data_IF_727754359911
#
_entry.id   IF_727754359911
#
_cell.length_a   1.000
_cell.length_b   1.000
_cell.length_c   1.000
_cell.angle_alpha   90.00
_cell.angle_beta   90.00
_cell.angle_gamma   90.00
#
_symmetry.space_group_name_H-M   'P 1'
#
loop_
_entity.id
_entity.type
_entity.pdbx_description
1 polymer ?
#
# COMPACT_ATOMS: atom_id res chain seq x y z
N UNK A 1 1.52 26.14 5.03
CA UNK A 1 1.02 24.86 4.15
C UNK A 1 -0.39 24.17 5.54
N UNK A 2 -1.07 24.92 6.12
CA UNK A 2 -2.15 23.64 6.73
C UNK A 2 -3.03 23.40 5.77
N UNK A 3 -2.50 22.31 5.49
CA UNK A 3 -3.89 21.22 4.85
C UNK A 3 -4.68 20.64 6.21
N UNK A 4 -5.47 20.66 6.77
CA UNK A 4 -6.29 19.87 7.99
C UNK A 4 -6.51 19.11 7.35
N UNK A 5 -5.60 17.93 7.72
CA UNK A 5 -5.90 16.13 7.82
C UNK A 5 -6.74 16.18 8.48
N UNK A 6 -7.99 16.10 7.91
CA UNK A 6 -9.46 15.47 8.52
C UNK A 6 -9.46 14.43 7.28
N UNK A 7 -8.65 13.95 6.97
CA UNK A 7 -9.12 13.02 5.63
C UNK A 7 -8.04 11.40 6.27
N UNK A 8 -8.57 10.84 6.85
CA UNK A 8 -8.32 9.34 7.08
C UNK A 8 -10.18 8.75 7.83
N UNK A 9 -11.10 9.72 7.73
CA UNK A 9 -12.09 8.14 7.99
C UNK A 9 -12.07 7.38 6.09
N UNK A 10 -12.66 6.46 6.51
CA UNK A 10 -12.82 5.52 5.32
C UNK A 10 -14.14 6.39 5.22
N UNK A 11 -14.33 6.53 3.76
CA UNK A 11 -15.82 7.46 3.33
C UNK A 11 -16.44 6.05 3.49
N UNK A 12 -17.60 5.84 4.02
CA UNK A 12 -18.80 4.83 3.96
C UNK A 12 -18.95 4.05 2.56
N UNK A 13 -19.12 3.63 2.26
CA UNK A 13 -19.89 2.71 1.12
C UNK A 13 -20.89 3.76 0.44
N UNK A 14 -22.21 3.99 1.67
CA UNK A 14 -23.29 4.31 1.27
C UNK A 14 -23.85 6.03 1.24
N UNK A 15 -22.13 6.58 0.73
CA UNK A 15 -22.57 8.11 0.84
C UNK A 15 -22.72 8.29 -0.82
N UNK A 16 -24.01 9.30 -0.84
CA UNK A 16 -24.46 9.60 -2.20
C UNK A 16 -23.73 9.43 -2.54
N UNK A 17 -23.39 9.52 -4.58
CA UNK A 17 -22.75 10.45 -4.98
C UNK A 17 -23.24 11.63 -5.98
N UNK A 18 -23.01 12.58 -4.74
CA UNK A 18 -23.79 13.73 -5.15
C UNK A 18 -22.80 14.15 -6.48
N UNK A 19 -23.79 14.93 -7.42
CA UNK A 19 -23.04 15.34 -8.79
C UNK A 19 -22.58 16.95 -8.43
N UNK A 20 -20.82 17.03 -8.29
CA UNK A 20 -20.46 18.35 -8.25
C UNK A 20 -20.59 19.11 -9.87
N UNK A 21 -21.76 19.63 -9.15
CA UNK A 21 -21.71 20.51 -10.26
C UNK A 21 -20.66 21.46 -11.37
N UNK A 22 -19.79 21.60 -10.19
CA UNK A 22 -18.87 22.14 -10.56
C UNK A 22 -17.44 22.52 -9.66
N UNK A 23 -16.55 21.59 -10.11
CA UNK A 23 -15.17 21.84 -8.82
C UNK A 23 -14.43 22.89 -9.07
N UNK A 24 -14.44 23.79 -8.28
CA UNK A 24 -13.25 25.06 -8.42
C UNK A 24 -11.71 24.53 -7.48
N UNK A 25 -11.03 24.59 -7.49
CA UNK A 25 -9.18 24.06 -6.75
C UNK A 25 -8.89 25.83 -6.62
N UNK A 26 -9.55 26.36 -5.49
CA UNK A 26 -8.72 27.10 -4.75
C UNK A 26 -7.41 27.01 -4.24
N UNK A 27 -6.07 28.05 -4.84
CA UNK A 27 -4.84 27.83 -4.65
C UNK A 27 -4.42 29.29 -4.23
N UNK A 28 -3.22 29.37 -3.95
CA UNK A 28 -2.07 30.40 -3.55
C UNK A 28 -0.72 30.45 -4.34
N UNK A 29 -0.92 31.48 -4.60
CA UNK A 29 0.33 31.57 -5.61
C UNK A 29 1.80 31.72 -4.56
N UNK A 30 2.79 31.10 -4.63
CA UNK A 30 3.75 30.84 -3.94
C UNK A 30 5.25 31.48 -4.67
N UNK A 31 6.08 31.70 -3.98
CA UNK A 31 7.19 32.02 -4.50
C UNK A 31 8.34 31.30 -3.39
N UNK A 32 9.59 31.14 -4.08
CA UNK A 32 10.55 30.13 -3.28
C UNK A 32 11.38 31.63 -2.87
N UNK A 33 11.86 31.10 -1.60
CA UNK A 33 12.70 31.86 -0.12
C UNK A 33 13.51 31.10 -0.16
N UNK A 34 15.06 31.36 -0.31
CA UNK A 34 16.56 30.43 0.23
C UNK A 34 15.76 28.86 0.42
N UNK A 35 15.04 28.65 -0.82
CA UNK A 35 14.98 27.36 -0.83
C UNK A 35 13.69 26.41 -0.65
N UNK A 36 12.80 27.34 0.07
CA UNK A 36 11.08 26.56 0.81
C UNK A 36 10.41 27.69 -0.30
N UNK A 37 9.51 27.07 -0.38
CA UNK A 37 7.92 27.41 -1.17
C UNK A 37 7.55 28.52 -0.10
N UNK A 38 7.20 29.85 0.08
CA UNK A 38 6.16 30.50 0.45
C UNK A 38 5.29 31.24 -0.19
N UNK A 39 3.81 31.68 0.65
CA UNK A 39 2.82 31.87 0.07
C UNK A 39 2.82 33.24 0.27
N UNK A 40 2.64 33.67 -0.91
CA UNK A 40 2.16 35.51 -0.96
C UNK A 40 1.18 35.85 -0.72
N UNK A 41 0.03 35.12 -0.40
CA UNK A 41 -1.56 35.81 0.42
C UNK A 41 -2.45 36.16 -1.22
N UNK A 42 -1.68 35.71 -2.56
CA UNK A 42 -2.73 35.92 -3.51
C UNK A 42 -3.16 34.71 -3.89
N UNK A 43 -4.52 34.50 -3.86
CA UNK A 43 -5.62 33.91 -3.90
C UNK A 43 -5.82 33.59 -5.50
N UNK A 44 -5.93 32.44 -5.92
CA UNK A 44 -6.83 32.45 -7.29
C UNK A 44 -7.16 31.07 -7.35
N UNK A 45 -8.23 30.77 -8.33
CA UNK A 45 -9.57 29.70 -8.24
C UNK A 45 -9.05 29.41 -10.13
N UNK A 46 -9.29 27.88 -9.63
CA UNK A 46 -9.38 27.16 -11.06
C UNK A 46 -10.59 26.45 -11.43
N UNK A 47 -11.51 26.54 -12.44
CA UNK A 47 -12.65 25.37 -12.30
C UNK A 47 -11.87 23.96 -12.89
N UNK A 48 -12.53 23.18 -12.32
CA UNK A 48 -11.72 21.87 -12.86
C UNK A 48 -12.91 20.99 -12.50
N UNK A 49 -13.44 19.65 -13.82
CA UNK A 49 -14.30 18.40 -13.42
C UNK A 49 -13.36 17.45 -12.49
N UNK A 50 -12.52 17.71 -12.22
CA UNK A 50 -11.80 16.12 -11.44
C UNK A 50 -10.40 16.96 -10.95
N UNK A 51 -10.25 16.64 -9.51
CA UNK A 51 -8.66 16.79 -8.63
C UNK A 51 -8.40 15.13 -8.66
N UNK A 52 -7.06 14.83 -8.80
CA UNK A 52 -6.45 14.43 -8.45
C UNK A 52 -5.07 14.34 -7.89
N UNK A 53 -5.05 14.16 -6.37
CA UNK A 53 -3.87 14.60 -5.73
C UNK A 53 -2.66 13.13 -5.82
N UNK A 54 -1.83 13.69 -6.23
CA UNK A 54 -0.43 12.52 -6.24
C UNK A 54 0.56 13.86 -5.74
N UNK A 55 0.61 13.71 -4.60
CA UNK A 55 1.24 14.34 -3.49
C UNK A 55 2.07 13.36 -2.27
N UNK A 56 2.50 11.84 -3.09
CA UNK A 56 3.02 10.88 -2.53
C UNK A 56 1.64 9.96 -1.59
N UNK A 57 2.57 9.11 -0.85
CA UNK A 57 1.95 8.24 0.12
C UNK A 57 2.76 8.48 1.37
N UNK A 58 1.71 7.56 2.48
CA UNK A 58 2.55 7.44 3.44
C UNK A 58 2.04 6.01 4.20
N UNK A 59 2.99 4.99 5.23
CA UNK A 59 2.94 4.30 5.36
C UNK A 59 2.07 4.21 6.48
N UNK A 60 1.13 3.14 6.55
CA UNK A 60 -0.27 2.79 7.92
C UNK A 60 0.48 2.12 8.84
N UNK A 61 0.17 2.72 9.99
CA UNK A 61 1.03 2.37 11.33
C UNK A 61 0.40 0.47 11.10
N UNK A 62 1.13 -0.05 11.90
CA UNK A 62 0.49 -1.87 11.71
C UNK A 62 0.52 -2.14 13.52
N UNK A 63 -0.34 -2.72 13.91
CA UNK A 63 -0.87 -3.24 15.19
C UNK A 63 0.82 -4.02 15.69
N UNK A 64 1.52 -3.26 16.67
CA UNK A 64 2.71 -3.96 17.66
C UNK A 64 4.20 -3.53 16.72
N UNK A 65 4.10 -2.35 15.65
CA UNK A 65 5.36 -2.30 15.09
C UNK A 65 5.13 -0.50 15.76
N UNK A 66 6.03 0.03 15.62
CA UNK A 66 6.62 1.38 16.42
C UNK A 66 6.14 2.38 14.98
N UNK A 67 5.80 3.73 15.00
CA UNK A 67 5.37 4.15 14.04
C UNK A 67 5.71 5.56 14.38
N UNK A 68 6.75 6.60 13.20
CA UNK A 68 7.23 7.65 13.45
C UNK A 68 6.57 8.44 12.51
N UNK A 69 5.15 8.68 13.30
CA UNK A 69 4.57 9.82 12.09
C UNK A 69 4.71 11.12 11.54
N UNK A 70 6.03 11.84 12.17
CA UNK A 70 5.96 12.71 11.21
C UNK A 70 6.90 12.40 9.94
N UNK A 71 7.41 10.88 9.90
CA UNK A 71 8.30 10.77 8.61
C UNK A 71 7.47 9.59 8.19
N UNK A 72 6.52 9.46 8.58
CA UNK A 72 5.31 8.55 8.33
C UNK A 72 5.71 7.12 7.63
N UNK A 73 6.70 6.48 8.57
CA UNK A 73 7.61 5.32 8.42
C UNK A 73 7.35 4.56 10.01
N UNK A 74 7.64 3.29 9.80
CA UNK A 74 7.72 2.42 10.82
C UNK A 74 9.21 2.84 11.63
N UNK A 75 9.53 2.42 12.72
CA UNK A 75 10.55 3.54 13.42
C UNK A 75 11.50 2.38 13.34
N UNK A 76 12.81 2.18 12.78
CA UNK A 76 13.95 1.88 12.84
C UNK A 76 15.24 2.45 12.98
N UNK A 77 16.16 1.45 12.99
CA UNK A 77 17.34 1.68 13.03
C UNK A 77 18.26 0.87 11.67
N UNK A 78 18.48 1.46 10.80
CA UNK A 78 19.01 0.58 9.94
C UNK A 78 18.42 -0.40 9.35
N UNK A 79 16.96 -0.53 9.39
CA UNK A 79 15.88 -1.33 8.89
C UNK A 79 15.73 -2.44 10.10
N UNK A 80 16.32 -2.43 11.25
CA UNK A 80 16.16 -3.03 12.64
C UNK A 80 14.77 -1.68 13.22
N UNK A 81 14.06 -2.33 13.43
CA UNK A 81 12.59 -2.23 14.32
C UNK A 81 12.58 -2.79 16.15
N UNK A 82 12.90 -3.88 15.96
CA UNK A 82 13.29 -4.46 17.36
C UNK A 82 12.70 -5.91 17.77
N UNK A 83 12.78 -6.33 18.23
CA UNK A 83 12.46 -7.87 19.08
C UNK A 83 12.15 -8.62 17.69
N UNK A 84 13.35 -8.92 16.63
CA UNK A 84 13.45 -9.58 15.94
C UNK A 84 12.24 -9.17 14.65
N UNK A 85 11.65 -7.85 14.72
CA UNK A 85 11.20 -7.49 13.34
C UNK A 85 12.12 -6.11 13.02
N UNK A 86 11.78 -6.55 11.77
CA UNK A 86 12.55 -5.65 10.45
C UNK A 86 11.55 -4.88 9.62
N UNK A 87 12.26 -3.82 8.63
CA UNK A 87 11.51 -3.10 8.02
C UNK A 87 12.54 -2.38 6.27
N UNK A 88 11.73 -2.69 5.81
CA UNK A 88 12.27 -2.75 3.88
C UNK A 88 11.65 -1.90 3.19
N UNK A 89 12.02 -1.30 1.73
CA UNK A 89 11.42 -0.19 1.27
C UNK A 89 10.57 0.89 1.92
N UNK A 90 9.55 0.69 1.53
CA UNK A 90 8.84 2.48 1.66
C UNK A 90 8.42 2.34 2.93
N UNK A 91 7.86 1.47 3.83
CA UNK A 91 7.64 1.55 5.29
C UNK A 91 8.94 1.23 6.13
N UNK A 92 9.84 1.78 5.85
CA UNK A 92 11.37 2.00 6.05
C UNK A 92 11.54 3.05 5.92
N UNK A 93 11.83 3.71 5.01
CA UNK A 93 12.56 5.06 3.85
C UNK A 93 11.55 5.72 3.46
N UNK A 94 10.20 5.94 3.60
CA UNK A 94 9.13 6.66 2.96
C UNK A 94 9.06 6.31 1.80
N UNK A 95 7.63 6.77 0.99
CA UNK A 95 7.79 6.45 -0.18
C UNK A 95 8.17 7.30 -1.87
N UNK A 96 9.77 6.94 -1.40
CA UNK A 96 10.68 7.92 -2.38
C UNK A 96 11.36 6.47 -3.17
N UNK A 97 12.21 6.86 -4.29
CA UNK A 97 13.04 6.24 -5.10
C UNK A 97 12.06 4.75 -5.93
N UNK A 98 12.79 4.34 -6.82
CA UNK A 98 12.38 3.11 -7.77
C UNK A 98 12.43 1.81 -7.30
N UNK A 99 12.09 0.88 -7.93
CA UNK A 99 11.72 -0.78 -8.15
C UNK A 99 13.29 -1.05 -7.35
N UNK A 100 14.12 -0.82 -8.51
CA UNK A 100 15.51 -0.60 -8.11
C UNK A 100 16.39 -0.70 -6.44
N UNK A 101 15.89 0.36 -6.34
CA UNK A 101 16.35 1.31 -4.79
C UNK A 101 15.81 0.51 -3.37
N UNK A 102 14.61 -0.46 -3.68
CA UNK A 102 13.91 -1.69 -2.85
C UNK A 102 15.16 -2.82 -3.00
N UNK A 103 15.75 -3.18 -3.76
CA UNK A 103 16.63 -4.35 -3.78
C UNK A 103 17.62 -4.03 -2.78
N UNK A 104 18.96 -3.00 -3.00
CA UNK A 104 20.13 -2.84 -1.92
C UNK A 104 19.32 -2.43 -0.42
N UNK A 105 18.33 -2.06 -0.12
CA UNK A 105 18.05 -1.63 1.23
C UNK A 105 17.56 -3.10 1.50
N UNK A 106 16.80 -4.23 0.92
CA UNK A 106 16.12 -5.22 0.95
C UNK A 106 17.52 -6.33 1.33
N UNK A 107 18.29 -6.44 0.85
CA UNK A 107 19.92 -7.24 0.90
C UNK A 107 20.64 -6.04 2.25
N UNK A 108 20.40 -4.90 2.32
CA UNK A 108 21.42 -5.00 3.96
C UNK A 108 20.36 -5.69 5.19
N UNK A 109 19.52 -5.66 4.82
CA UNK A 109 18.09 -5.79 6.04
C UNK A 109 18.51 -7.45 6.33
N UNK A 110 18.46 -7.85 5.36
CA UNK A 110 18.71 -9.52 5.25
C UNK A 110 20.20 -9.90 5.85
N UNK A 111 21.01 -9.25 5.79
CA UNK A 111 22.36 -9.19 6.35
C UNK A 111 22.01 -9.14 8.09
N UNK A 112 21.40 -8.23 8.26
CA UNK A 112 21.29 -7.88 9.39
C UNK A 112 19.89 -9.72 10.18
N UNK A 113 18.92 -9.59 9.34
CA UNK A 113 18.48 -10.72 9.99
C UNK A 113 19.68 -11.80 10.02
N UNK A 114 19.96 -12.47 8.84
CA UNK A 114 21.40 -13.00 8.81
C UNK A 114 22.07 -13.31 10.09
N UNK A 115 22.71 -11.74 10.60
CA UNK A 115 23.61 -11.67 11.55
C UNK A 115 23.19 -12.11 12.97
N UNK A 116 22.04 -11.37 13.31
CA UNK A 116 20.73 -11.31 14.29
C UNK A 116 20.30 -12.77 14.98
N UNK A 117 20.31 -13.60 13.60
CA UNK A 117 19.38 -15.11 13.83
C UNK A 117 20.45 -15.97 14.30
N UNK A 118 22.01 -15.80 13.60
CA UNK A 118 23.17 -16.70 13.75
C UNK A 118 23.37 -17.69 14.77
N UNK A 119 22.21 -17.63 16.01
CA UNK A 119 22.36 -18.92 16.72
C UNK A 119 21.11 -19.81 16.57
N UNK A 120 20.28 -19.34 15.35
CA UNK A 120 19.56 -20.06 15.59
C UNK A 120 17.65 -19.66 15.59
N UNK A 121 16.86 -19.51 15.43
CA UNK A 121 15.43 -18.89 15.32
C UNK A 121 14.92 -20.27 16.41
N UNK A 122 14.51 -19.72 17.64
CA UNK A 122 13.45 -20.81 18.27
C UNK A 122 12.01 -20.75 18.06
N UNK A 123 11.62 -20.17 17.12
CA UNK A 123 10.20 -19.92 17.44
C UNK A 123 9.59 -21.13 15.88
N UNK A 124 8.89 -21.75 16.19
CA UNK A 124 8.15 -22.95 15.21
C UNK A 124 7.68 -22.44 14.09
N UNK A 125 7.95 -21.37 13.31
CA UNK A 125 8.03 -21.15 12.09
C UNK A 125 6.77 -21.42 11.24
N UNK A 126 6.43 -21.67 10.37
CA UNK A 126 5.10 -21.96 9.28
C UNK A 126 4.51 -22.89 9.79
N UNK A 127 4.64 -24.03 10.55
CA UNK A 127 3.97 -25.02 10.66
C UNK A 127 2.94 -24.32 12.12
N UNK A 128 3.09 -23.84 13.17
CA UNK A 128 3.00 -23.01 13.97
C UNK A 128 2.08 -21.62 14.25
N UNK A 129 2.29 -21.13 12.64
CA UNK A 129 1.59 -19.89 11.76
C UNK A 129 0.07 -20.77 11.01
N UNK A 130 0.20 -21.76 10.25
CA UNK A 130 -0.77 -22.33 9.70
C UNK A 130 -1.75 -22.78 10.67
N UNK A 131 -1.67 -23.21 11.85
CA UNK A 131 -2.38 -23.62 12.59
C UNK A 131 -3.09 -22.15 13.32
N UNK A 132 -2.37 -21.27 13.29
CA UNK A 132 -3.07 -19.99 14.00
C UNK A 132 -3.78 -19.39 12.86
N UNK A 133 -3.67 -19.63 11.61
CA UNK A 133 -4.62 -19.02 10.57
C UNK A 133 -5.61 -19.81 11.00
N UNK A 134 -5.60 -21.57 10.76
CA UNK A 134 -7.06 -22.77 10.88
C UNK A 134 -7.77 -22.29 12.38
N UNK A 135 -7.02 -21.55 13.06
CA UNK A 135 -8.27 -21.50 14.38
C UNK A 135 -8.77 -19.90 14.87
N UNK A 136 -8.39 -19.28 13.69
CA UNK A 136 -8.67 -17.98 13.53
C UNK A 136 -10.28 -17.68 12.34
N UNK A 137 -10.04 -18.94 11.52
CA UNK A 137 -10.79 -18.78 9.68
C UNK A 137 -10.16 -17.87 9.01
N UNK A 138 -9.00 -17.59 9.23
CA UNK A 138 -8.63 -16.83 8.09
C UNK A 138 -8.06 -17.55 6.95
N UNK A 139 -8.83 -17.62 5.83
CA UNK A 139 -8.28 -18.30 4.53
C UNK A 139 -6.70 -17.01 4.09
N UNK A 140 -5.83 -17.94 3.81
CA UNK A 140 -4.91 -17.51 2.98
C UNK A 140 -4.32 -17.85 2.00
N UNK A 141 -4.30 -17.35 0.65
CA UNK A 141 -3.63 -17.12 -0.72
C UNK A 141 -1.77 -18.48 -1.05
N UNK A 142 -2.34 -19.40 -1.47
CA UNK A 142 -0.82 -19.89 -1.36
C UNK A 142 -0.32 -18.99 -2.84
N UNK A 143 0.95 -19.32 -2.70
CA UNK A 143 2.07 -19.22 -4.38
C UNK A 143 1.02 -19.79 -5.55
N UNK A 144 0.90 -20.84 -5.18
CA UNK A 144 0.38 -21.94 -6.16
C UNK A 144 -1.17 -21.31 -6.74
N UNK A 145 -1.90 -21.18 -5.14
CA UNK A 145 -3.39 -20.41 -5.52
C UNK A 145 -3.59 -19.05 -6.79
N UNK A 146 -2.03 -18.06 -6.04
CA UNK A 146 -1.51 -17.03 -7.25
C UNK A 146 -1.60 -17.16 -8.31
N UNK A 147 -0.70 -18.42 -9.00
CA UNK A 147 -0.50 -18.87 -9.99
C UNK A 147 -1.84 -18.74 -11.24
N UNK A 148 -2.70 -19.47 -10.42
CA UNK A 148 -4.16 -19.83 -10.58
C UNK A 148 -4.99 -18.76 -11.04
N UNK A 149 -4.69 -18.09 -10.31
CA UNK A 149 -5.35 -16.53 -10.30
C UNK A 149 -4.85 -16.11 -11.71
N UNK A 150 -3.13 -15.78 -11.67
CA UNK A 150 -2.41 -15.99 -12.83
C UNK A 150 -3.13 -15.93 -14.04
N UNK A 151 -2.83 -17.31 -14.16
CA UNK A 151 -3.63 -17.92 -15.30
C UNK A 151 -5.21 -17.73 -15.84
N UNK A 152 -5.97 -17.66 -15.13
CA UNK A 152 -7.15 -17.27 -15.19
C UNK A 152 -7.28 -15.62 -15.77
N UNK A 153 -6.46 -15.20 -15.02
CA UNK A 153 -6.31 -13.74 -16.06
C UNK A 153 -5.96 -13.62 -17.28
N UNK A 154 -5.04 -13.99 -16.87
CA UNK A 154 -4.19 -13.98 -18.44
C UNK A 154 -4.99 -14.87 -19.63
N UNK A 155 -5.62 -15.98 -19.03
CA UNK A 155 -6.48 -16.44 -20.41
C UNK A 155 -7.75 -15.21 -20.38
N UNK A 156 -8.25 -14.32 -19.94
CA UNK A 156 -9.55 -13.65 -19.84
C UNK A 156 -9.19 -12.34 -20.41
N UNK A 157 -8.04 -12.28 -20.74
CA UNK A 157 -7.42 -11.13 -21.96
C UNK A 157 -8.09 -11.29 -22.96
N UNK A 158 -8.41 -9.87 -23.54
CA UNK A 158 -9.07 -9.35 -24.82
C UNK A 158 -7.89 -8.68 -25.71
N UNK A 159 -8.33 -8.53 -26.94
CA UNK A 159 -7.10 -7.91 -27.71
C UNK A 159 -5.78 -8.24 -27.40
N UNK A 160 -5.40 -6.95 -27.53
CA UNK A 160 -3.83 -6.84 -27.10
C UNK A 160 -3.66 -6.63 -25.32
N UNK A 161 -4.28 -7.06 -24.47
CA UNK A 161 -4.29 -6.74 -23.05
C UNK A 161 -3.49 -7.82 -22.58
N UNK A 162 -2.68 -7.72 -21.85
CA UNK A 162 -1.55 -8.95 -21.50
C UNK A 162 -2.50 -9.65 -20.28
N UNK A 163 -3.76 -9.43 -19.48
CA UNK A 163 -4.65 -10.19 -19.24
C UNK A 163 -5.50 -9.18 -18.44
N UNK A 164 -6.30 -9.40 -17.74
CA UNK A 164 -7.82 -9.03 -17.52
C UNK A 164 -7.57 -9.39 -16.08
N UNK A 165 -7.83 -8.27 -15.43
CA UNK A 165 -7.88 -8.90 -14.00
C UNK A 165 -9.19 -9.13 -13.03
N UNK A 166 -8.68 -9.80 -12.32
CA UNK A 166 -9.76 -9.78 -10.90
C UNK A 166 -10.00 -8.45 -10.54
N UNK A 167 -11.27 -7.68 -10.10
CA UNK A 167 -11.22 -6.53 -9.11
C UNK A 167 -11.32 -5.57 -8.00
N UNK A 168 -11.75 -7.00 -7.30
CA UNK A 168 -12.25 -7.08 -5.91
C UNK A 168 -12.03 -8.76 -5.49
N UNK A 169 -11.29 -8.83 -3.80
CA UNK A 169 -10.83 -9.63 -3.30
C UNK A 169 -12.11 -11.25 -3.52
N UNK A 170 -13.31 -10.73 -3.52
CA UNK A 170 -14.58 -11.78 -3.67
C UNK A 170 -13.90 -12.59 -4.57
N UNK A 171 -14.08 -12.00 -6.00
CA UNK A 171 -13.49 -12.69 -7.32
C UNK A 171 -12.57 -13.04 -7.66
N UNK A 172 -11.57 -12.98 -6.90
CA UNK A 172 -10.04 -13.66 -6.80
C UNK A 172 -10.43 -14.73 -5.74
N UNK A 173 -11.27 -14.95 -4.85
CA UNK A 173 -11.72 -16.12 -4.29
C UNK A 173 -12.87 -16.90 -4.94
N UNK A 174 -13.88 -16.54 -5.17
CA UNK A 174 -14.76 -17.50 -5.84
C UNK A 174 -14.13 -17.98 -6.82
N UNK A 175 -13.16 -17.38 -8.05
CA UNK A 175 -12.02 -17.84 -8.76
C UNK A 175 -11.80 -19.18 -8.79
N UNK A 176 -10.82 -19.46 -7.32
CA UNK A 176 -10.12 -20.40 -6.72
C UNK A 176 -11.09 -21.25 -6.58
N UNK A 177 -12.53 -21.07 -5.92
CA UNK A 177 -13.55 -22.21 -5.84
C UNK A 177 -14.32 -22.81 -6.16
N UNK A 178 -14.01 -21.98 -7.82
CA UNK A 178 -14.61 -22.88 -9.20
C UNK A 178 -15.99 -22.40 -8.87
N UNK A 179 -16.38 -21.03 -8.38
CA UNK A 179 -17.74 -20.33 -8.63
C UNK A 179 -17.40 -20.01 -9.44
N UNK A 180 -17.03 -19.39 -10.20
CA UNK A 180 -16.28 -18.06 -11.75
C UNK A 180 -17.52 -18.35 -12.12
N UNK A 181 -18.70 -17.81 -12.45
CA UNK A 181 -19.48 -17.47 -13.07
C UNK A 181 -19.94 -18.03 -14.23
N UNK A 182 -20.46 -18.81 -14.91
CA UNK A 182 -21.11 -19.15 -16.18
C UNK A 182 -21.53 -18.58 -16.82
N UNK A 183 -21.99 -17.71 -16.71
CA UNK A 183 -23.03 -16.05 -17.49
C UNK A 183 -22.22 -15.06 -17.39
N UNK A 184 -21.60 -14.88 -18.08
CA UNK A 184 -22.00 -13.39 -19.27
C UNK A 184 -20.91 -13.44 -20.26
N UNK A 185 -21.00 -14.31 -21.38
CA UNK A 185 -21.27 -14.25 -22.86
C UNK A 185 -22.16 -13.92 -22.99
#
# INVERSE_FOLDING_TARGET
MSISSTLQKEVPSDVPREKIESAVVRFERTEVNKGHVIGTGEIFEIDCGLVIAAIGYQAVSIKGAPYDEKQAVTSNVEGRVGNGLYAVGWTKRGPTGVISSNRSDGEIVAQHIKNDLAGGGRKPGRKAFEVALKARGIRSVSFDDWKRIDEMERAAADGAAPRRKFVTVEEMLDALDGEGNSEVI
#
